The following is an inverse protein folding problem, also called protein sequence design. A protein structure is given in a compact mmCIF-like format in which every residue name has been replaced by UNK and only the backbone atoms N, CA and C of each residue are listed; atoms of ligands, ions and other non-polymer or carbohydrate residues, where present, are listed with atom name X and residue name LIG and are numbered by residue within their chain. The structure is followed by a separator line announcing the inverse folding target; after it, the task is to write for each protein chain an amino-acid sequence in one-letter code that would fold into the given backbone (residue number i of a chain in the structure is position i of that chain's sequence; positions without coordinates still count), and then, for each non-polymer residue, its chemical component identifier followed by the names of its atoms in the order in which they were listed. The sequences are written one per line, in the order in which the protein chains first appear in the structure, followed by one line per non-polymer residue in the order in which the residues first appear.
data_IF_073959061026
#
_entry.id   IF_073959061026
#
_cell.length_a   1.000
_cell.length_b   1.000
_cell.length_c   1.000
_cell.angle_alpha   90.00
_cell.angle_beta   90.00
_cell.angle_gamma   90.00
#
_symmetry.space_group_name_H-M   'P 1'
#
loop_
_entity.id
_entity.type
_entity.pdbx_description
1 polymer ?
#
# COMPACT_ATOMS: atom_id res chain seq x y z
N UNK A 1 22.49 -33.58 -12.83
CA UNK A 1 22.71 -33.40 -11.63
C UNK A 1 21.40 -32.65 -10.71
N UNK A 2 20.60 -33.51 -10.39
CA UNK A 2 18.99 -32.61 -9.47
C UNK A 2 19.73 -31.59 -8.12
N UNK A 3 20.10 -30.66 -8.41
CA UNK A 3 19.99 -29.94 -7.31
C UNK A 3 18.88 -30.02 -6.22
N UNK A 4 19.33 -30.86 -5.44
CA UNK A 4 18.17 -30.85 -4.20
C UNK A 4 18.58 -29.36 -3.83
N UNK A 5 17.53 -28.83 -3.70
CA UNK A 5 17.67 -27.54 -2.57
C UNK A 5 17.59 -27.87 -1.30
N UNK A 6 19.04 -27.46 -0.38
CA UNK A 6 18.87 -28.00 1.34
C UNK A 6 17.93 -27.23 1.56
N UNK A 7 16.98 -28.01 2.18
CA UNK A 7 15.98 -27.86 3.64
C UNK A 7 16.50 -27.46 4.47
N UNK A 8 16.91 -25.87 4.76
CA UNK A 8 17.68 -25.29 5.69
C UNK A 8 16.29 -24.40 6.85
N UNK A 9 15.03 -25.18 6.83
CA UNK A 9 13.97 -24.65 7.14
C UNK A 9 13.31 -25.04 7.84
N UNK A 10 12.52 -25.04 8.78
CA UNK A 10 11.73 -25.51 8.97
C UNK A 10 9.86 -25.83 8.37
N UNK A 11 9.85 -26.59 8.19
CA UNK A 11 8.45 -26.59 6.90
C UNK A 11 7.28 -26.09 7.86
N UNK A 12 6.84 -25.24 7.84
CA UNK A 12 5.36 -24.79 8.54
C UNK A 12 4.34 -25.36 7.91
N UNK A 13 3.19 -26.13 8.56
CA UNK A 13 1.43 -26.21 8.26
C UNK A 13 1.37 -25.40 7.55
N UNK A 14 -0.16 -25.77 7.14
CA UNK A 14 -0.87 -24.88 6.74
C UNK A 14 -1.52 -23.76 7.93
N UNK A 15 -1.62 -24.17 9.16
CA UNK A 15 -2.50 -23.40 10.31
C UNK A 15 -1.32 -22.03 10.62
N UNK A 16 0.49 -22.68 10.57
CA UNK A 16 1.34 -22.19 11.09
C UNK A 16 2.23 -20.83 9.77
N UNK A 17 1.43 -21.03 8.67
CA UNK A 17 1.72 -20.20 7.22
C UNK A 17 0.46 -19.01 7.62
N UNK A 18 -0.96 -19.10 7.93
CA UNK A 18 -1.65 -18.42 8.40
C UNK A 18 -1.59 -17.60 9.49
N UNK A 19 -0.83 -18.22 10.79
CA UNK A 19 -0.70 -17.26 11.57
C UNK A 19 0.85 -16.23 11.75
N UNK A 20 1.21 -16.33 10.24
CA UNK A 20 2.06 -15.39 9.53
C UNK A 20 1.33 -14.34 9.20
N UNK A 21 0.99 -13.36 10.32
CA UNK A 21 0.63 -11.64 9.68
C UNK A 21 1.49 -10.94 9.19
N UNK A 22 1.95 -10.85 7.64
CA UNK A 22 2.57 -9.85 7.00
C UNK A 22 1.82 -8.42 7.85
N UNK A 23 3.39 -7.36 7.54
CA UNK A 23 3.36 -6.20 7.67
C UNK A 23 2.14 -5.26 8.19
N UNK A 24 1.48 -4.18 8.91
CA UNK A 24 0.62 -3.60 9.37
C UNK A 24 -0.08 -2.54 7.77
N UNK A 25 -0.64 -3.32 7.00
CA UNK A 25 -0.91 -1.85 5.89
C UNK A 25 -1.23 -0.71 6.26
N UNK A 26 -0.85 0.35 7.01
CA UNK A 26 -1.27 1.45 7.35
C UNK A 26 -1.24 2.24 6.00
N UNK A 27 -2.69 2.52 5.25
CA UNK A 27 -2.55 3.11 4.34
C UNK A 27 -2.50 4.29 4.73
N UNK A 28 -1.27 5.49 3.88
CA UNK A 28 -0.66 6.36 4.35
C UNK A 28 -1.67 7.48 3.71
N UNK A 29 -2.96 6.81 2.87
CA UNK A 29 -3.18 7.86 1.64
C UNK A 29 -4.94 8.17 2.97
N UNK A 30 -4.71 9.56 3.84
CA UNK A 30 -5.82 10.07 3.94
C UNK A 30 -5.67 11.16 3.11
N UNK A 31 -7.21 11.71 3.09
CA UNK A 31 -7.53 12.87 2.57
C UNK A 31 -6.82 14.19 2.42
N UNK A 32 -6.75 14.65 1.10
CA UNK A 32 -5.65 15.89 1.35
C UNK A 32 -6.43 17.13 0.82
N UNK A 33 -6.11 18.26 1.01
CA UNK A 33 -6.98 19.37 0.45
C UNK A 33 -5.52 19.89 -0.86
N UNK A 34 -4.19 19.39 -0.07
CA UNK A 34 -3.30 19.79 -1.04
C UNK A 34 -3.17 18.67 -2.06
N UNK A 35 -3.51 18.89 -3.75
CA UNK A 35 -3.59 17.81 -4.28
C UNK A 35 -3.05 18.28 -5.74
N UNK A 36 -2.98 17.30 -6.70
CA UNK A 36 -2.53 17.76 -7.95
C UNK A 36 -4.05 16.97 -8.69
N UNK A 37 -4.99 17.85 -9.32
CA UNK A 37 -5.69 17.66 -10.31
C UNK A 37 -5.41 16.92 -11.75
N UNK A 38 -5.55 16.01 -11.61
CA UNK A 38 -5.14 15.21 -12.95
C UNK A 38 -6.28 14.72 -14.14
N UNK A 39 -7.49 15.24 -13.98
CA UNK A 39 -8.44 15.36 -14.73
C UNK A 39 -9.57 14.25 -14.77
N UNK A 40 -10.91 14.91 -15.00
CA UNK A 40 -11.86 13.84 -14.84
C UNK A 40 -12.20 13.41 -13.27
N UNK A 41 -12.28 14.37 -12.66
CA UNK A 41 -12.46 13.56 -11.06
C UNK A 41 -11.20 13.39 -10.42
N UNK A 42 -10.19 12.98 -10.81
CA UNK A 42 -9.01 12.02 -10.56
C UNK A 42 -8.43 12.92 -9.74
N UNK A 43 -7.45 12.40 -8.77
CA UNK A 43 -6.35 13.54 -8.21
C UNK A 43 -5.13 12.23 -7.60
N UNK A 44 -3.86 13.28 -7.69
CA UNK A 44 -3.12 12.76 -6.97
C UNK A 44 -2.59 13.77 -5.60
N UNK A 45 -1.97 13.22 -4.57
CA UNK A 45 -0.57 13.82 -3.43
C UNK A 45 0.02 12.83 -2.98
N UNK A 46 0.84 14.14 -2.21
CA UNK A 46 1.86 13.03 -1.29
C UNK A 46 1.16 13.37 0.03
N UNK A 47 0.94 11.77 0.66
CA UNK A 47 0.86 11.95 2.58
C UNK A 47 1.90 12.17 3.11
N UNK A 48 1.26 13.41 3.82
CA UNK A 48 2.06 13.80 5.24
C UNK A 48 2.70 13.00 5.88
N UNK A 49 4.08 12.93 6.24
CA UNK A 49 4.92 12.20 6.32
C UNK A 49 5.57 10.83 5.76
N UNK A 50 5.00 10.77 4.10
CA UNK A 50 5.74 9.96 3.49
C UNK A 50 6.97 10.82 3.14
N UNK A 51 7.77 10.09 1.83
CA UNK A 51 8.82 9.96 1.01
C UNK A 51 7.72 10.89 -0.23
N UNK A 52 8.21 12.52 -0.19
CA UNK A 52 7.69 12.70 -1.55
C UNK A 52 7.71 11.92 -3.04
N UNK A 53 8.36 10.90 -3.41
CA UNK A 53 8.07 9.58 -4.38
C UNK A 53 6.83 8.53 -4.04
N UNK A 54 5.93 8.60 -3.09
CA UNK A 54 5.13 8.19 -2.82
C UNK A 54 3.69 9.01 -3.18
N UNK A 55 2.79 8.91 -4.18
CA UNK A 55 1.68 9.71 -4.33
C UNK A 55 0.49 8.87 -4.62
N UNK A 56 -0.08 9.22 -3.66
CA UNK A 56 -1.73 8.50 -3.50
C UNK A 56 -2.41 9.15 -4.62
N UNK A 57 -3.24 8.14 -4.84
CA UNK A 57 -4.23 8.16 -5.84
C UNK A 57 -5.44 8.70 -5.22
N UNK A 58 -6.80 9.34 -5.89
CA UNK A 58 -7.89 9.89 -5.66
C UNK A 58 -8.69 10.29 -5.75
N UNK A 59 -10.11 10.14 -5.57
CA UNK A 59 -10.74 11.32 -6.56
C UNK A 59 -11.35 12.41 -5.85
N UNK A 60 -11.59 13.99 -6.46
CA UNK A 60 -12.07 14.68 -6.18
C UNK A 60 -13.31 14.67 -5.43
N UNK A 61 -13.49 14.72 -4.25
CA UNK A 61 -14.84 15.03 -3.38
C UNK A 61 -14.79 16.56 -2.42
N UNK A 62 -16.11 17.28 -2.76
CA UNK A 62 -15.70 17.98 -1.97
C UNK A 62 -14.64 19.28 -1.71
N UNK A 63 -14.17 19.51 -2.67
CA UNK A 63 -12.72 20.37 -2.88
C UNK A 63 -11.53 19.38 -2.48
N UNK A 64 -11.73 18.41 -1.72
CA UNK A 64 -10.40 17.38 -1.31
C UNK A 64 -10.11 15.98 -2.09
N UNK A 65 -9.31 15.83 -2.33
CA UNK A 65 -8.63 14.50 -2.59
C UNK A 65 -8.73 13.23 -1.63
N UNK A 66 -9.51 12.34 -1.71
CA UNK A 66 -10.21 11.39 -1.07
C UNK A 66 -9.40 10.00 -1.51
N UNK A 67 -8.54 9.41 -1.19
CA UNK A 67 -8.13 8.01 -1.34
C UNK A 67 -9.34 7.27 -1.55
N UNK A 68 -9.08 6.44 -2.90
CA UNK A 68 -9.64 5.59 -3.25
C UNK A 68 -9.15 3.95 -2.41
N UNK A 69 -10.39 3.77 -1.16
CA UNK A 69 -10.22 2.77 -0.11
C UNK A 69 -10.75 1.64 -0.62
#
# INVERSE_FOLDING_TARGET
MKKSILNLGNALNKAEQKSINGGMFINPCNGSSIYNDIGGGECTYTPKGMDTRKLCLGQISNGFCAPLI
#
